data_IF_601868253374
#
_entry.id   IF_601868253374
#
_cell.length_a   1.000
_cell.length_b   1.000
_cell.length_c   1.000
_cell.angle_alpha   90.00
_cell.angle_beta   90.00
_cell.angle_gamma   90.00
#
_symmetry.space_group_name_H-M   'P 1'
#
loop_
_entity.id
_entity.type
_entity.pdbx_description
1 polymer ?
#
# COMPACT_ATOMS: atom_id res chain seq x y z
N UNK A 1 38.59 12.58 -0.55
CA UNK A 1 37.72 12.94 0.07
C UNK A 1 36.32 12.54 -1.53
N UNK A 2 35.55 11.92 -1.32
CA UNK A 2 34.19 12.75 -1.84
C UNK A 2 33.54 13.63 -1.84
N UNK A 3 33.61 14.87 -2.02
CA UNK A 3 32.64 16.14 -2.38
C UNK A 3 31.16 15.89 -3.28
N UNK A 4 30.50 14.95 -3.82
CA UNK A 4 29.11 14.49 -3.45
C UNK A 4 27.98 14.50 -2.57
N UNK A 5 27.49 15.66 -2.10
CA UNK A 5 26.59 15.37 -1.21
C UNK A 5 25.02 15.24 -1.68
N UNK A 6 25.11 13.58 -1.01
CA UNK A 6 23.57 13.09 -1.30
C UNK A 6 22.89 13.58 -0.44
N UNK A 7 21.14 14.06 -0.77
CA UNK A 7 20.54 14.70 0.03
C UNK A 7 19.24 13.52 0.44
N UNK A 8 19.39 13.18 1.63
CA UNK A 8 19.05 12.30 2.53
C UNK A 8 17.34 12.05 1.86
N UNK A 9 16.34 11.09 1.94
CA UNK A 9 14.93 10.94 1.60
C UNK A 9 13.63 11.45 2.75
N UNK A 10 13.49 12.19 2.28
CA UNK A 10 12.37 12.59 3.62
C UNK A 10 12.11 11.18 4.57
N UNK A 11 12.59 11.75 5.59
CA UNK A 11 12.13 10.45 6.93
C UNK A 11 10.74 10.65 7.19
N UNK A 12 10.44 9.11 7.54
CA UNK A 12 9.74 8.86 7.96
C UNK A 12 9.37 7.41 8.86
N UNK A 13 8.48 7.17 9.60
CA UNK A 13 8.51 6.44 10.87
C UNK A 13 8.47 4.84 9.93
N UNK A 14 8.80 4.13 9.56
CA UNK A 14 8.81 2.58 8.46
C UNK A 14 9.20 1.88 9.83
N UNK A 15 9.20 1.20 10.71
CA UNK A 15 9.60 0.21 11.56
C UNK A 15 9.08 -0.95 11.19
N UNK A 16 8.00 -1.10 10.16
CA UNK A 16 7.21 -2.21 9.99
C UNK A 16 6.21 -1.99 8.79
N UNK A 17 6.46 -2.74 7.97
CA UNK A 17 5.35 -2.24 6.46
C UNK A 17 4.73 -3.77 6.52
N UNK A 18 3.53 -3.41 6.26
CA UNK A 18 2.44 -4.54 6.51
C UNK A 18 1.60 -4.94 5.08
N UNK A 19 1.95 -5.76 4.73
CA UNK A 19 1.39 -6.66 3.23
C UNK A 19 -0.22 -7.12 3.53
N UNK A 20 -1.13 -5.99 2.64
CA UNK A 20 -2.75 -6.38 2.57
C UNK A 20 -3.25 -6.65 1.13
N UNK A 21 -3.58 -7.69 0.84
CA UNK A 21 -4.73 -8.08 -0.43
C UNK A 21 -5.69 -6.89 -0.88
N UNK A 22 -5.56 -6.21 -2.02
CA UNK A 22 -6.43 -5.43 -2.05
C UNK A 22 -8.23 -6.12 -2.42
N UNK A 23 -7.86 -7.27 -2.32
CA UNK A 23 -9.47 -8.21 -2.65
C UNK A 23 -10.14 -8.43 -1.16
N UNK A 24 -9.50 -7.85 -0.63
CA UNK A 24 -10.38 -8.44 1.15
C UNK A 24 -10.42 -7.13 1.52
N UNK A 25 -11.58 -6.14 1.75
CA UNK A 25 -11.83 -5.36 2.10
C UNK A 25 -11.81 -5.35 3.80
N UNK A 26 -12.42 -6.03 4.35
CA UNK A 26 -11.90 -6.61 5.87
C UNK A 26 -10.46 -6.55 6.21
N UNK A 27 -9.73 -7.10 5.55
CA UNK A 27 -8.31 -6.90 5.55
C UNK A 27 -7.89 -5.53 5.24
N UNK A 28 -8.20 -4.86 4.85
CA UNK A 28 -8.09 -3.76 4.52
C UNK A 28 -8.01 -2.48 6.13
N UNK A 29 -9.29 -3.00 6.65
CA UNK A 29 -9.63 -1.92 7.62
C UNK A 29 -9.40 -2.31 8.90
N UNK A 30 -8.84 -3.97 9.22
CA UNK A 30 -8.12 -3.97 10.31
C UNK A 30 -6.29 -3.61 10.38
N UNK A 31 -5.81 -3.31 8.94
CA UNK A 31 -4.96 -2.79 8.73
C UNK A 31 -4.80 -1.50 9.17
N UNK A 32 -5.62 -0.52 9.00
CA UNK A 32 -5.99 1.07 8.95
C UNK A 32 -6.19 0.84 10.47
N UNK A 33 -6.71 0.12 11.29
CA UNK A 33 -6.67 0.09 13.01
C UNK A 33 -4.97 -0.89 13.67
N UNK A 34 -4.65 -1.69 12.29
CA UNK A 34 -3.31 -1.78 13.43
C UNK A 34 -2.43 -1.42 13.57
N UNK A 35 -0.93 -1.66 14.71
CA UNK A 35 -0.14 -1.02 14.93
C UNK A 35 1.05 -1.14 13.75
N UNK A 36 0.94 -1.32 12.97
CA UNK A 36 1.96 -1.10 11.81
C UNK A 36 2.04 0.44 11.16
N UNK A 37 3.46 0.82 10.78
CA UNK A 37 3.71 2.19 10.45
C UNK A 37 3.43 2.53 8.73
N UNK A 38 3.61 1.56 8.32
CA UNK A 38 3.72 1.24 6.88
C UNK A 38 2.51 0.29 6.70
N UNK A 39 1.43 0.50 5.11
CA UNK A 39 0.29 -0.52 4.89
C UNK A 39 0.53 -0.24 3.32
N UNK A 40 0.79 -1.62 2.43
CA UNK A 40 0.86 -1.49 1.05
C UNK A 40 0.07 -2.45 1.11
N UNK A 41 -1.19 -1.81 -0.23
CA UNK A 41 -2.58 -2.63 -0.33
C UNK A 41 -1.84 -2.85 -2.06
N UNK A 42 -2.25 -4.20 -1.86
CA UNK A 42 -1.76 -5.39 -3.18
C UNK A 42 -3.19 -5.36 -4.02
N UNK A 43 -2.20 -5.54 -5.05
CA UNK A 43 -3.06 -5.99 -6.45
C UNK A 43 -2.20 -6.35 -7.54
N UNK A 44 -0.80 -6.72 -6.76
CA UNK A 44 -0.07 -8.12 -7.62
C UNK A 44 -0.18 -9.45 -6.99
N UNK A 45 0.85 -10.14 -6.23
CA UNK A 45 0.87 -11.27 -5.91
C UNK A 45 -0.33 -11.89 -5.06
N UNK A 46 -0.80 -11.68 -4.27
CA UNK A 46 -1.41 -11.46 -3.14
C UNK A 46 -3.34 -11.66 -3.97
N UNK A 47 -3.28 -11.29 -5.19
CA UNK A 47 -4.64 -10.97 -5.50
C UNK A 47 -4.62 -12.08 -7.13
N UNK A 48 -5.43 -12.86 -7.57
CA UNK A 48 -5.34 -13.94 -8.30
C UNK A 48 -6.52 -13.13 -9.13
N UNK A 49 -5.59 -13.38 -10.20
CA UNK A 49 -6.66 -12.52 -12.04
C UNK A 49 -7.50 -11.68 -12.01
N UNK A 50 -8.64 -12.91 -11.67
CA UNK A 50 -10.07 -12.27 -12.15
C UNK A 50 -10.29 -11.41 -10.87
N UNK A 51 -9.51 -11.31 -9.98
CA UNK A 51 -10.18 -10.40 -8.56
C UNK A 51 -9.18 -9.03 -8.97
N UNK A 52 -8.46 -8.87 -9.56
CA UNK A 52 -7.60 -7.43 -9.70
C UNK A 52 -8.63 -6.55 -10.09
N UNK A 53 -9.47 -6.76 -10.39
CA UNK A 53 -10.52 -5.19 -11.58
C UNK A 53 -11.20 -5.02 -10.11
N UNK A 54 -11.93 -5.89 -9.26
CA UNK A 54 -12.43 -5.40 -7.86
C UNK A 54 -11.53 -5.21 -6.94
N UNK A 55 -10.23 -5.65 -7.20
CA UNK A 55 -9.48 -5.33 -5.82
C UNK A 55 -8.65 -3.79 -6.46
N UNK A 56 -8.92 -3.37 -6.99
CA UNK A 56 -8.54 -1.94 -7.59
C UNK A 56 -9.58 -1.28 -7.30
N UNK A 57 -10.90 -1.90 -7.30
CA UNK A 57 -11.96 -0.59 -6.97
C UNK A 57 -12.13 -0.56 -5.71
N UNK A 58 -11.94 -1.38 -4.60
CA UNK A 58 -11.84 -1.82 -3.01
C UNK A 58 -10.84 -0.95 -2.42
N UNK A 59 -9.50 -0.86 -3.19
CA UNK A 59 -8.14 -0.22 -2.93
C UNK A 59 -8.78 1.37 -3.12
N UNK A 60 -9.35 1.93 -4.26
CA UNK A 60 -9.33 3.14 -4.59
C UNK A 60 -10.34 3.66 -3.35
N UNK A 61 -11.41 2.72 -3.40
CA UNK A 61 -12.30 3.19 -1.83
C UNK A 61 -11.83 3.19 -0.77
N UNK A 62 -10.88 2.38 -0.20
CA UNK A 62 -10.48 2.31 0.98
C UNK A 62 -9.29 3.42 0.72
N UNK A 63 -8.83 4.18 -0.22
CA UNK A 63 -7.88 5.08 -0.25
C UNK A 63 -8.93 6.60 0.19
N UNK A 64 -10.00 6.28 -0.31
CA UNK A 64 -10.81 7.77 -0.41
C UNK A 64 -11.40 7.74 1.31
N UNK A 65 -12.29 6.32 1.59
CA UNK A 65 -13.28 6.14 2.60
C UNK A 65 -12.47 6.70 3.65
N UNK A 66 -10.70 5.79 4.25
CA UNK A 66 -10.08 5.81 5.04
C UNK A 66 -9.44 7.23 5.46
N UNK A 67 -9.13 8.01 6.65
CA UNK A 67 -8.65 8.61 6.99
C UNK A 67 -7.15 8.10 7.73
N UNK A 68 -6.01 7.73 6.75
CA UNK A 68 -4.89 6.76 6.91
C UNK A 68 -3.74 7.86 7.82
N UNK A 69 -4.04 9.26 6.96
CA UNK A 69 -3.52 10.17 8.16
C UNK A 69 -3.22 10.05 9.14
N UNK A 70 -5.05 10.64 9.69
CA UNK A 70 -5.34 10.11 11.26
C UNK A 70 -4.72 9.45 11.70
N UNK A 71 -5.13 8.34 11.22
CA UNK A 71 -4.60 6.96 11.86
C UNK A 71 -3.26 6.59 11.59
N UNK A 72 -2.06 7.74 11.60
CA UNK A 72 -0.53 7.53 10.99
C UNK A 72 -0.20 6.44 10.70
N UNK A 73 -0.91 6.51 9.76
CA UNK A 73 -0.29 5.44 8.92
C UNK A 73 0.75 5.54 7.80
N UNK A 74 1.83 5.44 6.97
CA UNK A 74 1.78 5.72 5.49
C UNK A 74 1.21 4.50 4.63
N UNK A 75 0.69 5.02 3.82
CA UNK A 75 -0.13 4.13 2.82
C UNK A 75 0.26 4.02 1.64
N UNK A 76 1.00 3.11 0.71
CA UNK A 76 1.02 2.94 -0.83
C UNK A 76 0.16 2.03 -1.37
N UNK A 77 0.24 1.54 -2.89
CA UNK A 77 -0.35 0.56 -3.59
C UNK A 77 1.04 -0.78 -4.22
N UNK A 78 0.87 -2.07 -3.93
CA UNK A 78 1.99 -2.50 -4.69
C UNK A 78 1.16 -2.93 -6.04
N UNK A 79 2.03 -2.27 -7.46
CA UNK A 79 1.22 -2.03 -8.57
C UNK A 79 1.58 -3.89 -9.07
N UNK A 80 0.62 -4.59 -10.43
CA UNK A 80 1.12 -5.30 -10.86
C UNK A 80 2.65 -4.92 -11.80
N UNK A 81 3.23 -6.53 -11.77
CA UNK A 81 4.69 -6.12 -13.05
C UNK A 81 4.11 -5.46 -14.64
N UNK A 82 5.29 -4.66 -14.34
CA UNK A 82 5.53 -3.66 -15.89
C UNK A 82 4.96 -4.65 -17.29
N UNK A 83 5.31 -6.26 -16.99
CA UNK A 83 4.97 -7.14 -18.34
C UNK A 83 3.62 -7.98 -18.06
N UNK A 84 2.61 -7.04 -17.25
CA UNK A 84 1.28 -7.31 -17.42
C UNK A 84 0.45 -6.52 -17.75
N UNK A 85 -0.76 -7.16 -18.32
CA UNK A 85 -1.92 -6.37 -18.92
C UNK A 85 -2.42 -5.80 -18.01
N UNK A 86 -2.37 -5.67 -16.67
CA UNK A 86 -3.32 -4.91 -15.65
C UNK A 86 -2.94 -3.50 -15.30
N UNK A 87 -2.31 -2.82 -16.02
CA UNK A 87 -2.39 -1.41 -16.07
C UNK A 87 -4.06 -0.53 -15.98
#
# INVERSE_FOLDING_TARGET
>A
MSHTINHLKKLRLQRSELAVPGSSPEMIDKAANSAADFVFLDIEDAVAPPDKERARKNIIQALNDIDWRAKGKTVSVRINGLDTHYM
#
